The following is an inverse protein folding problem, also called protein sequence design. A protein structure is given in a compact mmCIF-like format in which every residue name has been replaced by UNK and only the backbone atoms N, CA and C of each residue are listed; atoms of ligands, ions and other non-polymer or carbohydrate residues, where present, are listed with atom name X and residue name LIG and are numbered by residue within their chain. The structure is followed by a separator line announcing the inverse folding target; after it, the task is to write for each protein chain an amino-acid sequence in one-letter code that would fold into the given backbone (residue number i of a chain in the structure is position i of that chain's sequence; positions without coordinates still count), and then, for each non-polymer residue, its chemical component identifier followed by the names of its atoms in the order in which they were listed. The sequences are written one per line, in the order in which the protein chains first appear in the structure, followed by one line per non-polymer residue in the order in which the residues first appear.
data_IF_101727879914
#
_entry.id   IF_101727879914
#
_cell.length_a   1.000
_cell.length_b   1.000
_cell.length_c   1.000
_cell.angle_alpha   90.00
_cell.angle_beta   90.00
_cell.angle_gamma   90.00
#
_symmetry.space_group_name_H-M   'P 1'
#
loop_
_entity.id
_entity.type
_entity.pdbx_description
1 polymer ?
#
# COMPACT_ATOMS: atom_id res chain seq x y z
N UNK A 1 -8.20 -3.99 -18.24
CA UNK A 1 -8.43 -3.45 -16.99
C UNK A 1 -6.85 -2.12 -16.95
N UNK A 2 -6.36 -1.74 -18.16
CA UNK A 2 -5.70 -0.37 -18.31
C UNK A 2 -7.04 0.43 -19.08
N UNK A 3 -7.89 -0.05 -19.46
CA UNK A 3 -9.01 1.17 -19.83
C UNK A 3 -9.47 1.90 -19.00
N UNK A 4 -9.85 1.19 -17.61
CA UNK A 4 -10.33 1.91 -16.60
C UNK A 4 -9.35 3.24 -15.78
N UNK A 5 -8.22 2.54 -15.41
CA UNK A 5 -6.92 3.56 -15.40
C UNK A 5 -6.56 5.13 -16.00
N UNK A 6 -6.99 4.50 -17.72
CA UNK A 6 -7.22 5.27 -18.24
C UNK A 6 -8.16 6.46 -18.35
N UNK A 7 -9.45 6.08 -17.96
CA UNK A 7 -10.34 6.91 -17.92
C UNK A 7 -10.42 8.09 -16.87
N UNK A 8 -9.95 6.68 -15.44
CA UNK A 8 -9.72 8.06 -14.06
C UNK A 8 -8.73 8.60 -14.49
N UNK A 9 -7.60 8.86 -15.49
CA UNK A 9 -6.58 9.86 -15.55
C UNK A 9 -7.16 10.91 -16.45
N UNK A 10 -8.13 10.66 -17.65
CA UNK A 10 -8.89 11.69 -18.29
C UNK A 10 -9.81 12.48 -17.52
N UNK A 11 -10.60 11.87 -16.35
CA UNK A 11 -11.30 12.60 -15.73
C UNK A 11 -10.82 13.65 -14.15
N UNK A 12 -9.29 13.58 -14.28
CA UNK A 12 -8.57 14.05 -13.23
C UNK A 12 -8.77 15.50 -13.87
N UNK A 13 -8.92 16.50 -12.65
CA UNK A 13 -8.71 17.84 -12.77
C UNK A 13 -7.53 18.72 -13.53
N UNK A 14 -6.18 17.43 -13.06
CA UNK A 14 -5.31 17.73 -13.66
C UNK A 14 -5.07 17.06 -15.49
N UNK A 15 -6.15 16.93 -15.90
CA UNK A 15 -5.80 16.12 -17.35
C UNK A 15 -6.02 17.20 -18.13
N UNK A 16 -7.24 18.18 -17.80
CA UNK A 16 -7.83 19.32 -18.14
C UNK A 16 -8.86 18.86 -19.24
N UNK A 17 -9.16 18.14 -19.02
CA UNK A 17 -10.34 17.70 -20.07
C UNK A 17 -11.70 17.62 -19.63
N UNK A 18 -12.30 18.55 -18.42
CA UNK A 18 -13.40 18.90 -17.75
C UNK A 18 -13.94 17.78 -17.22
N UNK A 19 -13.04 17.09 -16.64
CA UNK A 19 -13.01 16.13 -15.39
C UNK A 19 -13.10 16.84 -14.01
N UNK A 20 -13.72 15.83 -12.91
CA UNK A 20 -13.71 16.88 -11.49
C UNK A 20 -13.26 15.91 -10.23
N UNK A 21 -12.30 14.78 -11.07
CA UNK A 21 -12.03 14.43 -10.00
C UNK A 21 -10.47 15.10 -9.27
N UNK A 22 -10.31 15.10 -7.89
CA UNK A 22 -9.04 15.68 -7.23
C UNK A 22 -8.12 14.33 -7.60
N UNK A 23 -6.64 15.02 -7.11
CA UNK A 23 -5.74 13.74 -7.40
C UNK A 23 -5.45 12.98 -6.52
N UNK A 24 -6.26 13.64 -5.16
CA UNK A 24 -6.18 12.29 -3.88
C UNK A 24 -7.27 11.57 -4.61
N UNK A 25 -8.39 11.50 -5.15
CA UNK A 25 -9.68 10.78 -6.07
C UNK A 25 -8.64 9.87 -6.88
N UNK A 26 -8.41 10.49 -7.75
CA UNK A 26 -7.36 9.85 -9.00
C UNK A 26 -6.64 8.95 -8.24
N UNK A 27 -5.47 9.56 -7.49
CA UNK A 27 -5.00 8.03 -6.28
C UNK A 27 -5.30 7.58 -5.93
N UNK A 28 -6.54 7.63 -4.83
CA UNK A 28 -6.99 6.19 -4.53
C UNK A 28 -7.73 5.25 -5.46
N UNK A 29 -8.86 5.80 -6.40
CA UNK A 29 -9.51 5.00 -7.35
C UNK A 29 -8.34 4.18 -8.24
N UNK A 30 -7.19 4.78 -8.97
CA UNK A 30 -5.94 3.92 -8.89
C UNK A 30 -5.22 3.15 -8.46
N UNK A 31 -4.82 3.40 -7.44
CA UNK A 31 -4.44 2.78 -6.45
C UNK A 31 -5.02 1.02 -6.03
N UNK A 32 -6.59 1.61 -5.86
CA UNK A 32 -7.61 0.67 -5.18
C UNK A 32 -7.65 0.10 -7.08
N UNK A 33 -7.83 0.29 -7.85
CA UNK A 33 -7.61 -0.65 -9.56
C UNK A 33 -6.27 -1.36 -9.68
N UNK A 34 -5.17 -1.13 -8.84
CA UNK A 34 -4.00 -1.45 -9.00
C UNK A 34 -4.05 -2.76 -8.13
N UNK A 35 -4.35 -2.68 -6.95
CA UNK A 35 -4.57 -3.60 -6.03
C UNK A 35 -5.61 -4.68 -6.47
N UNK A 36 -6.11 -4.78 -7.12
CA UNK A 36 -6.39 -5.99 -8.11
C UNK A 36 -5.50 -6.62 -8.62
N UNK A 37 -4.41 -6.68 -9.14
CA UNK A 37 -3.68 -7.02 -9.53
C UNK A 37 -2.60 -7.80 -8.56
N UNK A 38 -2.66 -7.41 -7.28
CA UNK A 38 -1.60 -7.66 -6.45
C UNK A 38 -1.69 -8.83 -5.75
N UNK A 39 -0.17 -9.48 -5.98
CA UNK A 39 -0.42 -11.10 -5.41
C UNK A 39 0.11 -10.83 -4.12
N UNK A 40 0.11 -11.65 -3.19
CA UNK A 40 0.15 -12.64 -1.81
C UNK A 40 1.40 -12.03 -2.08
N UNK A 41 2.40 -12.63 -2.80
CA UNK A 41 3.92 -13.15 -2.93
C UNK A 41 4.34 -10.79 -2.77
N UNK A 42 3.40 -10.30 -3.84
CA UNK A 42 3.97 -8.92 -3.58
C UNK A 42 3.45 -8.08 -2.65
N UNK A 43 2.88 -8.55 -1.83
CA UNK A 43 2.28 -7.68 -0.60
C UNK A 43 2.59 -8.22 0.76
N UNK A 44 3.19 -9.41 0.80
CA UNK A 44 3.46 -9.49 2.18
C UNK A 44 4.90 -9.21 2.67
N UNK A 45 4.95 -9.24 3.84
CA UNK A 45 6.55 -9.55 4.29
C UNK A 45 7.14 -10.85 4.29
N UNK A 46 8.31 -11.01 3.74
CA UNK A 46 8.98 -12.03 4.03
C UNK A 46 9.28 -12.39 5.58
N UNK A 47 8.70 -14.26 5.76
CA UNK A 47 8.98 -14.49 6.93
C UNK A 47 9.90 -13.96 7.94
N UNK A 48 11.12 -14.06 7.33
CA UNK A 48 12.50 -14.02 7.75
C UNK A 48 12.78 -12.47 8.20
N UNK A 49 11.69 -11.75 7.72
CA UNK A 49 11.72 -10.14 7.61
C UNK A 49 10.67 -9.77 8.81
N UNK A 50 10.14 -10.82 9.13
CA UNK A 50 8.52 -10.86 10.55
C UNK A 50 9.28 -10.37 11.42
N UNK A 51 8.52 -9.65 12.82
CA UNK A 51 8.73 -10.00 13.83
C UNK A 51 8.04 -10.73 14.72
N UNK A 52 8.22 -11.71 15.35
CA UNK A 52 7.82 -13.55 16.16
C UNK A 52 8.21 -12.92 17.27
N UNK A 53 7.44 -13.78 17.78
CA UNK A 53 7.40 -13.95 19.72
C UNK A 53 7.69 -14.84 19.90
N UNK A 54 8.18 -15.85 20.46
CA UNK A 54 8.72 -17.34 21.25
C UNK A 54 7.23 -17.55 21.68
N UNK A 55 6.67 -18.68 21.52
CA UNK A 55 5.65 -19.12 22.51
C UNK A 55 6.05 -19.40 24.11
N UNK A 56 7.22 -19.51 24.68
CA UNK A 56 7.51 -19.69 26.10
C UNK A 56 7.80 -18.66 26.34
N UNK A 57 7.67 -17.24 25.82
CA UNK A 57 8.11 -16.26 26.21
C UNK A 57 7.11 -15.45 27.12
N UNK A 58 7.69 -15.20 28.72
CA UNK A 58 7.18 -14.50 29.69
C UNK A 58 6.32 -13.47 29.54
N UNK A 59 5.20 -12.89 29.38
CA UNK A 59 4.89 -11.21 29.26
C UNK A 59 5.38 -10.37 30.52
N UNK A 60 6.64 -10.00 30.31
CA UNK A 60 6.71 -9.39 31.87
C UNK A 60 6.38 -7.59 31.03
N UNK A 61 5.41 -7.16 31.52
CA UNK A 61 5.10 -5.50 31.00
C UNK A 61 5.83 -4.76 30.43
N UNK A 62 6.43 -3.95 30.56
CA UNK A 62 7.02 -2.63 29.55
C UNK A 62 7.90 -3.28 28.50
N UNK A 63 8.34 -4.20 28.58
CA UNK A 63 9.72 -4.55 27.66
C UNK A 63 8.68 -5.21 26.33
N UNK A 64 7.90 -6.03 26.62
CA UNK A 64 7.09 -6.76 25.72
C UNK A 64 6.52 -5.70 24.62
N UNK A 65 5.94 -4.70 25.33
CA UNK A 65 4.69 -3.50 24.66
C UNK A 65 6.06 -2.60 23.93
N UNK A 66 7.11 -2.24 24.57
CA UNK A 66 8.25 -1.43 24.04
C UNK A 66 8.69 -2.47 22.63
N UNK A 67 8.91 -3.73 22.61
CA UNK A 67 9.27 -4.37 21.72
C UNK A 67 7.80 -4.73 20.22
N UNK A 68 6.97 -5.00 20.76
CA UNK A 68 6.28 -4.98 19.51
C UNK A 68 5.62 -3.41 19.19
N UNK A 69 5.78 -2.57 19.43
CA UNK A 69 6.37 -1.09 19.41
C UNK A 69 7.17 -0.63 18.44
N UNK A 70 8.32 -1.46 18.87
CA UNK A 70 9.47 -1.27 18.08
C UNK A 70 9.42 -2.38 16.69
N UNK A 71 9.08 -2.83 16.74
CA UNK A 71 8.73 -4.11 15.59
C UNK A 71 7.93 -3.47 14.55
N UNK A 72 7.19 -2.80 14.94
CA UNK A 72 6.04 -2.31 13.82
C UNK A 72 6.77 -1.47 12.97
N UNK A 73 6.57 -2.41 12.15
CA UNK A 73 7.37 -1.83 9.97
C UNK A 73 6.58 -0.32 9.96
N UNK A 74 7.19 0.22 9.17
CA UNK A 74 6.05 1.29 8.20
C UNK A 74 5.07 0.27 7.69
N UNK A 75 3.94 0.92 7.53
CA UNK A 75 3.17 -0.05 6.51
C UNK A 75 3.67 -0.28 4.99
N UNK A 76 3.38 -1.14 4.85
CA UNK A 76 3.90 -0.96 3.04
C UNK A 76 3.27 -0.06 2.38
N UNK A 77 4.08 1.40 1.82
CA UNK A 77 3.32 1.76 1.05
C UNK A 77 3.63 1.45 -0.06
N UNK A 78 2.50 1.71 -0.83
CA UNK A 78 2.63 1.52 -2.92
C UNK A 78 3.19 2.74 -3.03
N UNK A 79 4.24 2.42 -3.45
CA UNK A 79 5.56 2.67 -3.99
C UNK A 79 4.89 3.43 -5.22
N UNK A 80 5.21 5.17 -5.68
CA UNK A 80 4.18 5.76 -6.67
C UNK A 80 4.66 5.86 -7.73
N UNK A 81 6.03 5.09 -7.90
CA UNK A 81 6.78 4.71 -8.96
C UNK A 81 5.85 3.14 -9.88
N UNK A 82 5.66 2.17 -8.59
CA UNK A 82 4.75 0.98 -9.31
C UNK A 82 3.41 1.76 -9.85
N UNK A 83 2.88 2.75 -9.23
CA UNK A 83 1.34 3.18 -9.86
C UNK A 83 1.71 3.84 -11.59
N UNK A 84 3.06 3.96 -11.73
CA UNK A 84 3.40 5.05 -13.13
C UNK A 84 4.46 4.15 -14.14
N UNK A 85 4.95 3.02 -13.60
CA UNK A 85 5.37 1.84 -13.81
C UNK A 85 5.77 1.40 -15.58
N UNK A 86 4.04 1.68 -16.29
CA UNK A 86 3.56 1.60 -17.06
C UNK A 86 3.49 3.04 -18.79
N UNK A 87 4.40 3.12 -18.63
CA UNK A 87 4.74 3.88 -20.13
C UNK A 87 5.47 2.73 -20.48
#
# INVERSE_FOLDING_TARGET
EGKLKALVSIHGLEAGKGGELTHDETTIISGALDLTKKTTQEAMTPIESTFSLDVNSKLKGSSHMAAVVKARKPKPQLDVEDINSQE
#
